data_IF_176249798642
#
_entry.id   IF_176249798642
#
_cell.length_a   1.000
_cell.length_b   1.000
_cell.length_c   1.000
_cell.angle_alpha   90.00
_cell.angle_beta   90.00
_cell.angle_gamma   90.00
#
_symmetry.space_group_name_H-M   'P 1'
#
loop_
_entity.id
_entity.type
_entity.pdbx_description
1 polymer ?
#
# COMPACT_ATOMS: atom_id res chain seq x y z
N UNK A 1 -40.57 -6.52 57.54
CA UNK A 1 -40.30 -7.74 57.04
C UNK A 1 -39.45 -8.09 55.41
N UNK A 2 -39.37 -6.70 55.04
CA UNK A 2 -39.24 -7.00 53.27
C UNK A 2 -38.23 -6.04 52.78
N UNK A 3 -37.20 -4.97 53.74
CA UNK A 3 -36.39 -4.73 53.04
C UNK A 3 -34.79 -4.24 52.90
N UNK A 4 -34.65 -5.87 53.42
CA UNK A 4 -33.29 -6.48 53.45
C UNK A 4 -33.33 -7.59 52.05
N UNK A 5 -33.76 -7.46 51.42
CA UNK A 5 -33.97 -8.51 50.57
C UNK A 5 -33.09 -8.24 49.11
N UNK A 6 -33.28 -6.94 48.89
CA UNK A 6 -32.95 -5.72 47.93
C UNK A 6 -31.53 -5.70 47.53
N UNK A 7 -30.77 -5.72 48.91
CA UNK A 7 -29.03 -5.45 48.74
C UNK A 7 -28.33 -6.67 48.05
N UNK A 8 -28.59 -7.68 48.40
CA UNK A 8 -27.78 -8.98 47.55
C UNK A 8 -27.51 -9.12 46.71
N UNK A 9 -28.82 -8.58 45.64
CA UNK A 9 -28.22 -8.86 44.20
C UNK A 9 -27.53 -7.93 43.45
N UNK A 10 -26.41 -6.98 44.26
CA UNK A 10 -25.82 -5.75 43.67
C UNK A 10 -24.29 -6.47 43.75
N UNK A 11 -24.24 -7.48 44.17
CA UNK A 11 -22.69 -7.84 44.47
C UNK A 11 -22.63 -9.51 43.92
N UNK A 12 -23.26 -9.85 42.33
CA UNK A 12 -22.99 -10.77 41.28
C UNK A 12 -21.46 -9.82 40.59
N UNK A 13 -20.48 -10.24 40.78
CA UNK A 13 -18.80 -9.73 40.13
C UNK A 13 -19.57 -9.81 38.63
N UNK A 14 -19.76 -8.54 37.94
CA UNK A 14 -19.78 -8.31 36.61
C UNK A 14 -18.34 -9.35 36.16
N UNK A 15 -18.67 -10.41 35.83
CA UNK A 15 -17.61 -11.31 34.75
C UNK A 15 -17.94 -10.15 33.89
N UNK A 16 -17.03 -9.34 33.25
CA UNK A 16 -17.15 -8.70 32.51
C UNK A 16 -15.99 -9.59 31.39
N UNK A 17 -17.10 -10.57 30.72
CA UNK A 17 -16.31 -11.26 29.37
C UNK A 17 -15.57 -10.43 28.69
N UNK A 18 -14.60 -10.76 28.89
CA UNK A 18 -13.48 -9.49 28.07
C UNK A 18 -14.11 -9.12 26.59
N UNK A 19 -13.46 -8.43 26.21
CA UNK A 19 -14.12 -8.58 24.45
C UNK A 19 -13.30 -9.57 23.99
N UNK A 20 -13.52 -9.99 22.67
CA UNK A 20 -12.94 -10.73 22.19
C UNK A 20 -13.28 -9.86 20.67
N UNK A 21 -12.23 -10.53 19.68
CA UNK A 21 -11.83 -10.13 18.34
C UNK A 21 -11.86 -10.95 17.69
N UNK A 22 -12.77 -10.99 16.49
CA UNK A 22 -13.06 -12.10 15.64
C UNK A 22 -12.23 -12.29 14.48
N UNK A 23 -11.71 -13.77 14.25
CA UNK A 23 -10.63 -13.97 13.86
C UNK A 23 -11.36 -14.84 12.92
N UNK A 24 -11.55 -15.14 11.99
CA UNK A 24 -12.47 -16.36 10.92
C UNK A 24 -11.30 -17.15 10.32
N UNK A 25 -10.42 -16.81 9.81
CA UNK A 25 -9.23 -17.41 9.38
C UNK A 25 -8.69 -18.44 10.27
N UNK A 26 -8.98 -19.56 10.13
CA UNK A 26 -8.23 -21.01 11.20
C UNK A 26 -7.20 -20.84 11.82
N UNK A 27 -6.63 -20.87 10.49
CA UNK A 27 -4.52 -20.54 9.78
C UNK A 27 -4.22 -19.48 10.57
N UNK A 28 -4.75 -18.25 10.54
CA UNK A 28 -4.25 -17.19 11.29
C UNK A 28 -4.80 -17.13 12.80
N UNK A 29 -6.04 -17.58 13.25
CA UNK A 29 -6.01 -18.06 14.97
C UNK A 29 -5.50 -18.85 15.18
N UNK A 30 -4.82 -20.37 14.80
CA UNK A 30 -3.63 -21.31 15.06
C UNK A 30 -2.26 -20.14 15.02
N UNK A 31 -2.08 -18.98 14.36
CA UNK A 31 -0.80 -18.78 14.39
C UNK A 31 -0.62 -18.11 15.69
N UNK A 32 -1.94 -17.28 15.87
CA UNK A 32 -2.23 -16.59 17.32
C UNK A 32 -1.66 -17.77 18.53
N UNK A 33 -2.54 -18.96 18.49
CA UNK A 33 -2.20 -19.69 19.42
C UNK A 33 -0.87 -20.04 19.50
N UNK A 34 -0.19 -20.49 18.22
CA UNK A 34 1.19 -21.03 18.43
C UNK A 34 2.21 -19.30 18.98
N UNK A 35 1.57 -18.41 18.80
CA UNK A 35 2.13 -17.43 19.26
C UNK A 35 2.08 -17.17 21.20
N UNK A 36 1.41 -18.01 21.64
CA UNK A 36 0.69 -17.88 22.90
C UNK A 36 -0.29 -16.86 23.29
N UNK A 37 -1.06 -15.85 22.11
CA UNK A 37 -2.10 -14.90 22.18
C UNK A 37 -3.70 -15.55 22.63
N UNK A 38 -3.25 -16.85 21.93
CA UNK A 38 -5.02 -17.32 22.46
C UNK A 38 -4.50 -18.61 22.55
N UNK A 39 -5.56 -19.55 23.10
CA UNK A 39 -5.53 -21.12 23.47
C UNK A 39 -6.37 -22.10 22.94
N UNK A 40 -7.38 -21.34 22.22
CA UNK A 40 -8.70 -22.77 21.57
C UNK A 40 -9.24 -22.09 20.40
N UNK A 41 -9.14 -22.54 19.36
CA UNK A 41 -9.61 -22.38 18.11
C UNK A 41 -11.30 -22.40 18.15
N UNK A 42 -11.80 -20.78 17.97
CA UNK A 42 -13.31 -20.64 18.41
C UNK A 42 -13.93 -19.38 17.09
N UNK A 43 -12.83 -18.81 16.66
CA UNK A 43 -12.61 -17.56 15.44
C UNK A 43 -12.64 -16.55 16.36
N UNK A 44 -11.83 -16.71 17.40
CA UNK A 44 -12.22 -15.22 18.25
C UNK A 44 -11.23 -15.35 19.44
N UNK A 45 -9.92 -14.17 19.35
CA UNK A 45 -8.89 -13.88 20.69
C UNK A 45 -9.38 -12.83 21.31
N UNK A 46 -9.14 -13.08 22.64
CA UNK A 46 -9.04 -11.94 23.75
C UNK A 46 -8.63 -10.80 23.22
N UNK A 47 -9.59 -9.52 23.03
CA UNK A 47 -8.79 -8.42 22.91
C UNK A 47 -7.37 -7.88 23.10
N UNK A 48 -7.96 -8.00 24.81
CA UNK A 48 -6.66 -7.92 25.32
C UNK A 48 -5.45 -8.57 25.84
N UNK A 49 -5.24 -9.78 24.98
CA UNK A 49 -4.74 -10.89 24.73
C UNK A 49 -3.74 -9.58 23.66
N UNK A 50 -4.07 -9.10 22.23
CA UNK A 50 -3.80 -8.92 21.44
C UNK A 50 -2.98 -6.98 21.30
N UNK A 51 -3.85 -6.22 22.14
CA UNK A 51 -4.14 -4.45 22.02
C UNK A 51 -2.60 -3.99 22.48
N UNK A 52 -1.93 -4.76 22.83
CA UNK A 52 -0.53 -4.58 23.27
C UNK A 52 0.80 -4.80 22.33
N UNK A 53 0.26 -5.62 21.23
CA UNK A 53 1.25 -6.44 20.57
C UNK A 53 1.89 -5.70 19.91
N UNK A 54 3.10 -5.21 19.72
CA UNK A 54 4.01 -3.92 19.00
C UNK A 54 4.56 -4.74 17.86
N UNK A 55 4.53 -6.29 17.32
CA UNK A 55 5.75 -6.83 16.82
C UNK A 55 4.54 -8.16 16.56
N UNK A 56 4.28 -8.51 15.16
CA UNK A 56 3.38 -9.76 14.77
C UNK A 56 4.15 -10.07 13.44
N UNK A 57 4.53 -11.48 13.64
CA UNK A 57 5.52 -12.02 12.51
C UNK A 57 4.54 -13.33 12.25
N UNK A 58 3.59 -13.29 11.03
CA UNK A 58 3.41 -14.67 10.53
C UNK A 58 4.17 -14.90 9.10
N UNK A 59 4.31 -16.18 9.26
CA UNK A 59 4.71 -17.08 7.93
C UNK A 59 6.27 -18.11 8.39
N UNK A 60 6.32 -18.02 9.85
CA UNK A 60 7.06 -18.74 10.24
C UNK A 60 6.35 -20.39 10.43
N UNK A 61 5.09 -20.65 10.27
CA UNK A 61 4.25 -21.45 10.79
C UNK A 61 3.74 -21.89 8.79
N UNK A 62 3.59 -23.42 8.69
CA UNK A 62 3.32 -23.59 7.30
C UNK A 62 1.62 -23.56 7.35
N UNK A 63 0.79 -22.51 7.54
CA UNK A 63 -0.36 -22.12 7.84
C UNK A 63 -0.28 -21.45 6.54
N UNK A 64 -1.57 -21.71 5.57
CA UNK A 64 -2.58 -20.56 4.44
C UNK A 64 -3.19 -19.86 4.48
N UNK A 65 -2.98 -18.79 5.25
CA UNK A 65 -3.88 -17.96 5.70
C UNK A 65 -4.13 -17.25 4.87
N UNK A 66 -5.62 -16.58 4.29
CA UNK A 66 -6.22 -16.24 3.39
C UNK A 66 -6.92 -14.94 4.11
N UNK A 67 -7.19 -14.72 4.97
CA UNK A 67 -7.86 -13.58 5.84
C UNK A 67 -6.95 -13.37 6.80
N UNK A 68 -6.84 -11.76 7.33
CA UNK A 68 -6.07 -11.06 8.29
C UNK A 68 -7.04 -10.13 9.31
N UNK A 69 -8.82 -10.47 9.02
CA UNK A 69 -9.82 -9.56 10.07
C UNK A 69 -9.65 -9.76 11.39
N UNK A 70 -9.47 -9.33 12.02
CA UNK A 70 -9.02 -9.40 13.41
C UNK A 70 -7.66 -8.40 13.13
N UNK A 71 -7.20 -8.44 12.90
CA UNK A 71 -5.86 -7.40 12.64
C UNK A 71 -6.01 -6.43 13.10
N UNK A 72 -7.13 -4.85 12.75
CA UNK A 72 -7.88 -3.91 12.99
C UNK A 72 -7.19 -4.06 14.64
N UNK A 73 -7.96 -5.10 15.58
CA UNK A 73 -7.75 -4.91 17.00
C UNK A 73 -5.97 -4.52 17.67
N UNK A 74 -5.19 -5.42 16.67
CA UNK A 74 -3.46 -4.95 16.92
C UNK A 74 -3.42 -3.33 17.56
N UNK A 75 -4.19 -2.86 18.37
CA UNK A 75 -4.11 -1.17 18.13
C UNK A 75 -2.91 -1.08 18.25
N UNK A 76 -1.61 -1.82 19.13
CA UNK A 76 -0.34 -1.17 19.61
C UNK A 76 0.61 -1.42 18.27
N UNK A 77 -0.07 -2.09 17.11
CA UNK A 77 1.07 -2.60 15.79
C UNK A 77 1.35 -1.40 15.45
N UNK A 78 3.36 -1.69 15.49
CA UNK A 78 4.00 -1.21 14.62
C UNK A 78 4.73 -2.09 13.76
N UNK A 79 4.86 -3.31 13.90
CA UNK A 79 5.65 -4.07 12.96
C UNK A 79 5.10 -5.12 12.75
N UNK A 80 4.35 -5.10 10.83
CA UNK A 80 4.05 -6.52 10.88
C UNK A 80 4.25 -6.80 9.49
N UNK A 81 5.30 -8.61 10.23
CA UNK A 81 5.62 -9.12 8.90
C UNK A 81 4.79 -10.60 8.07
N UNK A 82 4.29 -10.70 7.30
CA UNK A 82 3.45 -12.04 6.86
C UNK A 82 3.88 -12.07 5.63
N UNK A 83 4.14 -13.17 5.34
CA UNK A 83 4.89 -13.98 4.02
C UNK A 83 4.61 -15.24 3.74
N UNK A 84 4.52 -15.19 1.97
CA UNK A 84 4.36 -15.98 1.65
C UNK A 84 2.79 -16.80 2.03
N UNK A 85 1.81 -16.27 2.35
CA UNK A 85 0.48 -16.36 2.22
C UNK A 85 -0.26 -16.63 1.08
N UNK A 86 -1.61 -16.94 1.27
CA UNK A 86 -2.76 -16.71 -0.15
C UNK A 86 -3.68 -15.44 -0.01
N UNK A 87 -2.66 -13.87 0.71
CA UNK A 87 -3.98 -12.85 1.06
C UNK A 87 -3.88 -12.56 -0.32
N UNK A 88 -5.32 -11.94 -0.92
CA UNK A 88 -5.46 -11.19 -1.55
C UNK A 88 -5.89 -9.68 -1.60
N UNK A 89 -6.15 -9.27 -0.38
CA UNK A 89 -6.29 -8.23 0.10
C UNK A 89 -5.70 -8.39 1.37
N UNK A 90 -5.70 -6.84 2.31
CA UNK A 90 -4.93 -6.55 3.78
C UNK A 90 -5.25 -5.53 3.46
N UNK A 91 -5.90 -5.09 5.22
CA UNK A 91 -6.43 -3.78 5.53
C UNK A 91 -5.90 -3.36 6.98
N UNK A 92 -5.20 -2.42 6.73
CA UNK A 92 -4.21 -2.01 7.93
C UNK A 92 -4.58 -0.80 8.20
N UNK A 93 -5.88 -0.04 7.83
CA UNK A 93 -6.29 1.04 7.64
C UNK A 93 -6.28 1.62 9.18
N UNK A 94 -6.53 0.67 10.31
CA UNK A 94 -6.62 0.62 12.11
C UNK A 94 -5.55 0.75 12.51
N UNK A 95 -4.41 -0.16 11.65
CA UNK A 95 -2.96 0.12 12.25
C UNK A 95 -2.06 1.47 12.74
N UNK A 96 -2.78 2.54 12.76
CA UNK A 96 -2.42 3.76 12.49
C UNK A 96 -0.48 3.70 13.05
N UNK A 97 -0.12 3.39 14.11
CA UNK A 97 0.83 3.44 14.51
C UNK A 97 2.09 2.39 14.04
N UNK A 98 1.96 1.94 12.59
CA UNK A 98 2.16 0.91 11.62
C UNK A 98 3.42 1.50 11.40
N UNK A 99 4.43 1.28 11.68
CA UNK A 99 6.30 1.50 11.00
C UNK A 99 6.64 0.83 9.78
N UNK A 100 6.78 -0.18 10.39
CA UNK A 100 7.00 -1.48 9.19
C UNK A 100 5.99 -2.64 8.75
N UNK A 101 6.12 -2.30 7.61
CA UNK A 101 4.96 -3.83 6.76
C UNK A 101 5.59 -4.79 6.20
N UNK A 102 5.72 -5.91 6.20
CA UNK A 102 5.95 -6.64 4.95
C UNK A 102 5.40 -7.76 4.73
N UNK A 103 5.12 -7.88 3.55
CA UNK A 103 3.91 -8.68 2.93
C UNK A 103 4.47 -9.74 2.14
N UNK A 104 5.63 -9.88 1.72
CA UNK A 104 6.72 -10.42 0.62
C UNK A 104 5.72 -12.02 0.46
N UNK A 105 5.53 -12.04 -1.07
CA UNK A 105 5.06 -13.37 -1.59
C UNK A 105 3.39 -13.96 -1.56
N UNK A 106 2.33 -12.64 -1.31
CA UNK A 106 1.23 -12.66 -1.36
C UNK A 106 0.81 -12.62 -2.78
N UNK A 107 -1.07 -12.36 -2.55
CA UNK A 107 -1.43 -12.64 -4.21
C UNK A 107 -2.06 -11.09 -4.04
N UNK A 108 -1.62 -10.14 -3.60
CA UNK A 108 -2.25 -8.47 -2.99
C UNK A 108 -2.47 -8.31 -4.53
N UNK A 109 -4.04 -7.61 -4.60
CA UNK A 109 -3.97 -6.75 -5.96
C UNK A 109 -3.92 -4.80 -5.70
N UNK A 110 -4.01 -4.90 -4.61
CA UNK A 110 -4.38 -3.51 -3.96
C UNK A 110 -3.94 -3.38 -2.48
N UNK A 111 -3.14 -2.14 -2.43
CA UNK A 111 -2.75 -1.74 -0.92
C UNK A 111 -2.56 -0.95 -0.72
N UNK A 112 -4.29 -0.34 0.48
CA UNK A 112 -3.80 1.22 1.01
C UNK A 112 -3.28 1.56 2.69
N UNK A 113 -2.38 2.62 2.12
CA UNK A 113 -1.87 3.03 3.17
C UNK A 113 -1.75 4.73 3.75
N UNK A 114 -2.57 4.94 3.40
CA UNK A 114 -3.18 5.86 3.84
C UNK A 114 -3.52 6.64 4.81
N UNK A 115 -3.69 5.71 5.70
CA UNK A 115 -4.10 5.99 7.21
C UNK A 115 -2.80 5.78 8.35
N UNK A 116 -1.49 5.04 7.62
CA UNK A 116 -0.31 4.35 8.04
C UNK A 116 1.05 5.01 8.08
N UNK A 117 0.87 6.25 7.90
CA UNK A 117 1.35 7.65 7.70
C UNK A 117 2.70 7.48 8.77
N UNK A 118 2.66 6.67 9.64
CA UNK A 118 4.48 6.47 10.55
C UNK A 118 5.33 5.51 9.64
N UNK A 119 4.44 5.19 8.54
CA UNK A 119 5.04 3.71 7.61
C UNK A 119 6.85 4.28 7.22
N UNK A 120 7.74 4.02 7.85
CA UNK A 120 9.22 3.88 7.44
C UNK A 120 9.78 2.81 6.55
N UNK A 121 9.06 1.43 6.86
CA UNK A 121 9.17 0.34 5.65
C UNK A 121 8.32 -0.26 5.43
N UNK A 122 8.62 -0.53 3.84
CA UNK A 122 7.21 -1.28 3.39
C UNK A 122 8.09 -1.98 2.53
N UNK A 123 7.72 -3.62 2.75
CA UNK A 123 8.80 -4.75 1.77
C UNK A 123 7.25 -5.45 1.21
N UNK A 124 7.00 -5.56 -0.13
CA UNK A 124 5.33 -6.08 -0.87
C UNK A 124 6.43 -7.09 -1.84
N UNK A 125 7.23 -7.21 -2.22
CA UNK A 125 7.76 -8.03 -3.24
C UNK A 125 7.07 -9.30 -3.98
N UNK A 126 7.04 -10.04 -4.91
CA UNK A 126 6.51 -11.37 -5.18
C UNK A 126 4.62 -11.14 -5.23
N UNK A 127 4.26 -9.82 -5.65
CA UNK A 127 2.48 -9.97 -4.98
C UNK A 127 2.32 -9.11 -6.56
N UNK A 128 0.94 -9.09 -7.22
CA UNK A 128 -0.06 -9.02 -7.98
C UNK A 128 -0.73 -7.60 -7.74
N UNK A 129 0.37 -6.66 -7.38
CA UNK A 129 -0.36 -5.20 -6.98
C UNK A 129 -0.56 -4.49 -8.79
N UNK A 130 -1.57 -3.87 -8.66
CA UNK A 130 -1.51 -3.22 -9.79
C UNK A 130 -1.37 -1.40 -10.15
N UNK A 131 -1.51 -0.84 -8.44
CA UNK A 131 -1.38 -0.08 -8.22
C UNK A 131 -0.89 0.52 -6.56
N UNK A 132 -0.17 1.12 -6.24
CA UNK A 132 0.63 1.99 -4.97
C UNK A 132 0.21 3.09 -5.05
N UNK A 133 -0.18 3.30 -3.64
CA UNK A 133 -0.14 5.27 -3.61
C UNK A 133 0.70 5.16 -1.75
N UNK A 134 2.03 5.95 -1.97
CA UNK A 134 2.75 5.54 -0.85
C UNK A 134 2.81 7.55 -0.21
N UNK A 135 1.89 8.15 -0.84
CA UNK A 135 1.81 9.76 -0.67
C UNK A 135 1.52 9.33 0.80
N UNK A 136 2.02 10.67 1.64
CA UNK A 136 1.94 10.59 2.94
C UNK A 136 3.06 10.02 3.79
N UNK A 137 4.25 9.20 3.79
CA UNK A 137 4.41 7.85 4.27
C UNK A 137 5.86 8.49 3.65
N UNK A 138 5.96 9.93 3.73
CA UNK A 138 7.22 10.69 3.28
C UNK A 138 8.79 10.00 2.99
N UNK A 139 9.57 10.55 2.58
CA UNK A 139 10.83 10.38 1.87
C UNK A 139 11.44 9.40 2.19
N UNK A 140 11.81 9.02 3.51
CA UNK A 140 11.98 7.70 4.61
C UNK A 140 12.22 6.64 4.42
N UNK A 141 11.04 6.41 3.69
CA UNK A 141 10.30 4.84 3.58
C UNK A 141 11.71 4.34 2.82
N UNK A 142 11.56 3.24 3.48
CA UNK A 142 12.47 1.99 2.53
C UNK A 142 11.49 1.14 1.98
N UNK A 143 11.54 0.72 0.39
CA UNK A 143 10.41 0.26 -0.07
C UNK A 143 11.62 -0.91 -1.36
N UNK A 144 10.43 -2.04 -1.45
CA UNK A 144 10.90 -2.95 -2.58
C UNK A 144 9.42 -3.39 -2.60
N UNK A 145 9.10 -3.38 -3.99
CA UNK A 145 8.20 -4.22 -5.01
C UNK A 145 8.70 -4.83 -5.90
N UNK A 146 9.77 -5.00 -6.05
CA UNK A 146 10.15 -6.37 -7.13
C UNK A 146 9.18 -7.43 -7.21
N UNK A 147 8.88 -7.70 -8.54
CA UNK A 147 8.01 -8.40 -8.79
C UNK A 147 7.16 -8.35 -8.75
N UNK A 148 6.45 -7.69 -8.99
CA UNK A 148 4.74 -7.05 -8.90
C UNK A 148 4.56 -6.55 -10.21
N UNK A 149 5.17 -7.62 -11.49
CA UNK A 149 4.77 -7.41 -12.72
C UNK A 149 3.49 -6.46 -13.82
N UNK A 150 2.42 -6.29 -12.83
CA UNK A 150 1.57 -5.51 -13.47
C UNK A 150 1.75 -3.91 -12.90
N UNK A 151 2.13 -3.68 -11.53
CA UNK A 151 2.59 -2.34 -11.35
C UNK A 151 3.67 -1.44 -11.87
N UNK A 152 3.31 -0.31 -12.54
CA UNK A 152 3.68 0.40 -13.55
C UNK A 152 4.19 2.17 -12.69
N UNK A 153 3.21 2.35 -12.30
CA UNK A 153 3.08 3.64 -11.37
C UNK A 153 2.73 3.84 -10.25
N UNK A 154 4.15 4.29 -9.62
CA UNK A 154 3.76 4.23 -7.95
C UNK A 154 3.77 5.93 -7.64
N UNK A 155 2.38 6.07 -6.84
CA UNK A 155 2.46 7.58 -6.24
C UNK A 155 3.03 8.15 -5.25
N UNK A 156 3.87 9.18 -5.13
CA UNK A 156 4.81 9.14 -4.24
C UNK A 156 4.39 10.99 -3.84
N UNK A 157 5.15 11.56 -2.82
CA UNK A 157 5.18 13.35 -3.06
C UNK A 157 6.00 13.84 -3.84
N UNK A 158 7.28 13.31 -3.87
CA UNK A 158 8.75 13.99 -4.77
C UNK A 158 9.05 12.34 -5.30
N UNK A 159 8.73 12.55 -6.65
CA UNK A 159 8.65 11.58 -7.94
C UNK A 159 10.47 11.34 -7.94
N UNK A 160 10.76 12.98 -8.15
CA UNK A 160 12.55 13.16 -8.43
C UNK A 160 13.68 12.54 -6.97
N UNK A 161 12.99 12.47 -5.87
CA UNK A 161 13.25 12.07 -4.65
C UNK A 161 13.34 10.90 -4.77
N UNK A 162 12.63 10.46 -4.99
CA UNK A 162 12.10 8.88 -5.19
C UNK A 162 12.63 7.86 -6.37
N UNK A 163 13.13 8.51 -7.29
CA UNK A 163 13.58 8.35 -8.73
C UNK A 163 15.21 8.17 -8.18
N UNK A 164 15.62 8.79 -7.16
CA UNK A 164 17.45 8.98 -7.05
C UNK A 164 17.53 7.87 -5.95
N UNK A 165 16.46 7.23 -5.53
CA UNK A 165 16.72 6.68 -3.96
C UNK A 165 16.17 5.11 -4.24
N UNK A 166 15.50 5.32 -4.75
CA UNK A 166 14.59 3.91 -4.41
C UNK A 166 14.88 3.18 -6.24
N UNK A 167 16.02 3.17 -6.47
CA UNK A 167 16.38 2.18 -7.96
C UNK A 167 16.49 1.23 -7.82
N UNK A 168 17.01 0.17 -6.76
CA UNK A 168 17.38 -1.18 -6.69
C UNK A 168 16.64 -2.35 -6.06
N UNK A 169 15.69 -1.74 -5.56
CA UNK A 169 14.40 -2.23 -4.92
C UNK A 169 12.73 -2.30 -5.79
N UNK A 170 12.90 -2.10 -7.33
CA UNK A 170 11.62 -1.95 -7.53
C UNK A 170 11.77 -2.80 -9.37
N UNK A 171 10.97 -3.00 -9.69
CA UNK A 171 10.67 -3.78 -11.05
C UNK A 171 11.43 -2.74 -12.41
N UNK A 172 12.11 -3.01 -13.51
CA UNK A 172 12.01 -1.87 -14.68
C UNK A 172 11.11 -1.09 -15.20
N UNK A 173 10.11 -1.83 -15.41
CA UNK A 173 8.94 -1.00 -15.43
C UNK A 173 8.33 0.03 -14.60
N UNK A 174 8.58 0.12 -13.19
CA UNK A 174 7.82 0.85 -12.25
C UNK A 174 8.29 2.45 -12.30
N UNK A 175 8.02 3.64 -12.56
CA UNK A 175 8.25 4.68 -12.17
C UNK A 175 7.13 5.10 -11.11
N UNK A 176 7.90 6.51 -10.79
CA UNK A 176 7.65 7.35 -9.77
C UNK A 176 6.22 8.46 -10.31
N UNK A 177 5.21 8.93 -9.84
CA UNK A 177 4.90 9.95 -10.09
C UNK A 177 3.83 10.61 -8.94
N UNK A 178 3.65 12.14 -9.17
CA UNK A 178 3.02 12.36 -7.43
C UNK A 178 1.48 12.34 -8.23
N UNK A 179 1.22 12.12 -9.38
CA UNK A 179 -0.19 11.40 -9.43
C UNK A 179 -0.36 10.01 -10.76
N UNK A 180 -0.34 9.55 -10.50
CA UNK A 180 -0.75 7.60 -11.43
C UNK A 180 -1.83 8.01 -12.05
N UNK A 181 -3.20 8.80 -11.45
CA UNK A 181 -4.40 8.38 -12.26
C UNK A 181 -4.53 8.62 -13.54
N UNK A 182 -3.54 8.79 -14.22
CA UNK A 182 -3.45 8.83 -15.84
C UNK A 182 -2.99 8.26 -16.33
N UNK A 183 -2.87 7.04 -16.15
CA UNK A 183 -2.89 5.51 -16.85
C UNK A 183 -4.05 4.87 -17.27
N UNK A 184 -4.99 5.16 -17.70
CA UNK A 184 -5.75 4.89 -18.94
C UNK A 184 -5.27 6.06 -19.95
N UNK A 185 -4.45 5.21 -20.62
CA UNK A 185 -4.29 5.69 -22.02
C UNK A 185 -4.76 7.00 -22.65
N UNK A 186 -3.25 7.91 -22.62
CA UNK A 186 -3.22 9.07 -23.11
C UNK A 186 -4.54 10.04 -22.56
N UNK A 187 -4.55 10.15 -21.49
CA UNK A 187 -4.20 11.90 -20.68
C UNK A 187 -2.96 12.42 -20.66
N UNK A 188 -2.97 12.92 -21.87
CA UNK A 188 -2.13 14.29 -21.71
C UNK A 188 -3.16 15.26 -20.75
N UNK A 189 -2.70 15.40 -20.20
CA UNK A 189 -3.20 16.57 -19.46
C UNK A 189 -2.24 17.34 -20.39
N UNK A 190 -3.46 18.28 -21.22
CA UNK A 190 -2.56 19.27 -21.93
C UNK A 190 -1.52 20.33 -20.64
N UNK A 191 -0.07 19.93 -20.55
CA UNK A 191 0.72 20.80 -20.60
C UNK A 191 0.18 21.93 -21.75
N UNK A 192 -0.23 22.87 -21.41
CA UNK A 192 -0.33 23.41 -22.58
C UNK A 192 1.06 24.23 -23.02
N UNK A 193 1.84 23.08 -23.35
CA UNK A 193 3.33 23.54 -23.55
C UNK A 193 2.81 24.23 -25.11
N UNK A 194 2.46 25.42 -24.78
CA UNK A 194 2.39 26.16 -26.14
C UNK A 194 3.11 26.13 -27.60
N UNK A 195 2.90 25.85 -28.21
CA UNK A 195 3.51 25.47 -29.79
C UNK A 195 4.14 26.93 -30.13
N UNK A 196 5.38 27.27 -29.97
CA UNK A 196 5.67 29.05 -30.11
C UNK A 196 6.26 28.96 -31.48
N UNK A 197 6.49 27.94 -32.33
CA UNK A 197 7.08 28.05 -33.66
C UNK A 197 7.18 26.65 -34.21
N UNK A 198 7.61 26.11 -35.39
CA UNK A 198 7.38 25.30 -36.24
C UNK A 198 8.35 26.00 -37.30
N UNK A 199 9.49 25.26 -37.09
CA UNK A 199 11.33 25.52 -38.02
C UNK A 199 11.14 24.09 -39.11
N UNK A 200 12.04 24.64 -40.62
CA UNK A 200 12.16 23.38 -41.22
C UNK A 200 14.01 23.18 -40.41
N UNK A 201 14.89 22.27 -41.32
CA UNK A 201 15.94 21.74 -41.16
C UNK A 201 17.18 22.73 -40.98
N UNK A 202 16.94 23.77 -41.50
CA UNK A 202 17.27 24.95 -41.69
C UNK A 202 17.03 26.27 -40.67
N UNK A 203 15.84 25.58 -39.77
CA UNK A 203 15.62 26.97 -38.77
C UNK A 203 14.27 27.85 -39.00
N UNK A 204 14.29 27.55 -40.32
CA UNK A 204 13.17 29.20 -40.80
C UNK A 204 11.95 28.19 -40.30
N UNK A 205 11.17 29.62 -39.86
CA UNK A 205 9.94 29.52 -39.51
C UNK A 205 9.02 28.36 -40.87
N UNK A 206 8.16 27.58 -40.51
CA UNK A 206 7.32 26.87 -41.80
C UNK A 206 5.84 26.90 -41.27
N UNK A 207 5.02 26.29 -42.13
CA UNK A 207 4.19 25.79 -42.07
C UNK A 207 4.11 24.19 -42.14
N UNK A 208 3.70 23.50 -41.55
CA UNK A 208 3.52 21.91 -42.16
C UNK A 208 3.23 21.33 -43.01
N UNK A 209 4.25 20.93 -43.74
CA UNK A 209 4.12 19.99 -45.14
C UNK A 209 4.37 18.58 -44.98
N UNK A 210 4.01 17.77 -45.59
CA UNK A 210 3.87 16.27 -45.83
C UNK A 210 5.46 15.78 -46.41
N UNK A 211 6.03 15.10 -45.20
CA UNK A 211 7.38 14.30 -45.67
C UNK A 211 8.21 14.92 -45.58
N UNK A 212 8.67 15.71 -44.86
CA UNK A 212 9.68 16.67 -44.41
C UNK A 212 9.51 16.99 -42.66
N UNK A 213 10.69 16.83 -42.73
CA UNK A 213 10.68 16.74 -41.39
C UNK A 213 10.71 18.52 -40.67
N UNK A 214 10.02 18.32 -39.01
CA UNK A 214 9.85 19.60 -38.70
C UNK A 214 9.94 19.70 -37.52
N UNK A 215 10.82 20.55 -36.66
CA UNK A 215 11.23 20.84 -35.68
C UNK A 215 9.77 21.78 -34.95
N UNK A 216 9.06 21.42 -33.78
CA UNK A 216 8.47 21.94 -33.08
C UNK A 216 8.47 22.14 -31.36
N UNK A 217 9.01 23.91 -31.42
CA UNK A 217 9.46 24.56 -30.46
C UNK A 217 8.32 24.67 -29.73
N UNK A 218 8.52 24.44 -28.25
CA UNK A 218 7.61 24.82 -27.23
C UNK A 218 7.84 26.06 -26.02
N UNK A 219 7.08 26.79 -25.71
CA UNK A 219 7.16 27.90 -24.58
C UNK A 219 8.23 26.96 -23.09
N UNK A 220 8.23 25.96 -22.78
CA UNK A 220 9.43 25.18 -22.06
C UNK A 220 10.79 25.05 -22.49
N UNK A 221 10.95 25.24 -23.85
CA UNK A 221 12.51 25.48 -24.28
C UNK A 221 12.32 23.43 -25.03
N UNK A 222 11.21 22.64 -25.27
CA UNK A 222 11.15 21.37 -25.58
C UNK A 222 11.31 21.60 -27.24
N UNK A 223 11.98 20.33 -27.78
CA UNK A 223 12.36 20.38 -29.28
C UNK A 223 12.22 19.27 -29.49
N UNK A 224 10.48 19.14 -29.88
CA UNK A 224 10.24 18.03 -30.89
C UNK A 224 10.47 17.63 -32.62
N UNK A 225 11.26 16.84 -33.11
CA UNK A 225 10.84 16.61 -34.90
C UNK A 225 9.36 15.44 -34.90
N UNK A 226 8.87 16.42 -35.67
CA UNK A 226 8.27 15.66 -35.86
C UNK A 226 7.91 15.55 -38.00
N UNK A 227 7.70 14.33 -38.46
CA UNK A 227 7.56 14.48 -39.76
C UNK A 227 6.03 13.68 -40.18
N UNK A 228 5.42 14.41 -40.91
CA UNK A 228 3.93 14.28 -40.96
C UNK A 228 3.66 13.58 -42.42
N UNK A 229 3.16 11.93 -42.20
CA UNK A 229 3.01 11.20 -43.11
C UNK A 229 1.53 11.37 -43.37
N UNK A 230 1.34 10.46 -44.77
CA UNK A 230 0.12 10.42 -45.43
C UNK A 230 -0.72 9.25 -45.04
#
# INVERSE_FOLDING_TARGET
FMKKLLLILLCLPLMTLGQKTYVPDDDFEQSLINLGFDTILDDSVLTSSIDTISSLHLGFFINNIYDLTGIEDFSALKDLTIWHQFLTTLDVSQNTLLESLNCTGNQLTYLDLSNNIALISLVCPENQLTALDIRNNSNTLSLNTINNLSLSCINVDDSTFSANNWTNNIDPQHYFSNNCSGTTALDETPVTNKLIKTIDIFGRKTIPKLNSPLFYIYEDGTIEKKIIVK
#
